data_IF_749710439040
#
_entry.id   IF_749710439040
#
_cell.length_a   1.000
_cell.length_b   1.000
_cell.length_c   1.000
_cell.angle_alpha   90.00
_cell.angle_beta   90.00
_cell.angle_gamma   90.00
#
_symmetry.space_group_name_H-M   'P 1'
#
loop_
_entity.id
_entity.type
_entity.pdbx_description
1 polymer ?
#
# COMPACT_ATOMS: atom_id res chain seq x y z
N UNK A 1 0.67 6.56 39.87
CA UNK A 1 1.21 5.56 39.74
C UNK A 1 0.73 5.27 38.80
N UNK A 2 1.27 4.41 37.67
CA UNK A 2 1.29 3.93 36.28
C UNK A 2 1.32 2.37 36.71
N UNK A 3 0.15 2.13 36.45
CA UNK A 3 0.09 0.28 36.16
C UNK A 3 0.95 -0.03 35.58
N UNK A 4 1.91 -0.85 36.43
CA UNK A 4 3.11 -1.77 35.54
C UNK A 4 2.89 -2.48 34.57
N UNK A 5 3.38 -1.90 33.48
CA UNK A 5 3.60 -2.87 31.81
C UNK A 5 3.46 -4.49 32.31
N UNK A 6 3.32 -5.65 32.88
CA UNK A 6 3.50 -6.42 32.59
C UNK A 6 3.66 -7.34 31.07
N UNK A 7 5.10 -7.54 30.56
CA UNK A 7 5.16 -8.13 29.32
C UNK A 7 4.43 -9.51 28.94
N UNK A 8 3.61 -9.11 27.72
CA UNK A 8 2.74 -10.18 27.44
C UNK A 8 3.62 -11.58 27.45
N UNK A 9 2.75 -12.14 28.56
CA UNK A 9 3.27 -13.46 28.47
C UNK A 9 3.36 -13.94 26.98
N UNK A 10 4.38 -15.28 26.90
CA UNK A 10 4.70 -15.88 25.49
C UNK A 10 3.96 -16.95 26.25
N UNK A 11 2.52 -16.85 25.92
CA UNK A 11 1.30 -18.41 26.12
C UNK A 11 2.22 -19.40 25.66
N UNK A 12 2.15 -20.07 26.61
CA UNK A 12 2.74 -21.76 25.72
C UNK A 12 1.34 -21.83 25.84
N UNK A 13 0.91 -21.67 23.99
CA UNK A 13 -0.05 -22.05 23.80
C UNK A 13 -0.17 -23.70 23.26
N UNK A 14 -0.71 -24.04 24.23
CA UNK A 14 -0.96 -25.75 24.15
C UNK A 14 -1.74 -26.34 23.35
N UNK A 15 -2.29 -25.46 22.54
CA UNK A 15 -3.31 -25.99 20.84
C UNK A 15 -3.02 -24.67 20.18
N UNK A 16 -2.61 -24.54 19.10
CA UNK A 16 -2.95 -23.31 18.24
C UNK A 16 -4.60 -23.37 17.80
N UNK A 17 -5.23 -22.09 17.65
CA UNK A 17 -6.58 -22.08 17.21
C UNK A 17 -6.34 -22.03 15.46
N UNK A 18 -5.36 -22.09 14.69
CA UNK A 18 -5.19 -22.06 13.49
C UNK A 18 -5.47 -24.11 13.09
N UNK A 19 -4.71 -24.36 13.88
CA UNK A 19 -4.46 -25.75 13.78
C UNK A 19 -5.72 -26.58 14.24
N UNK A 20 -6.59 -26.26 14.87
CA UNK A 20 -7.83 -26.24 15.01
C UNK A 20 -9.17 -26.22 14.43
N UNK A 21 -9.12 -24.85 13.52
CA UNK A 21 -9.75 -24.79 11.99
C UNK A 21 -9.47 -25.64 10.88
N UNK A 22 -8.01 -25.99 10.75
CA UNK A 22 -7.17 -26.45 9.79
C UNK A 22 -6.03 -27.62 10.26
N UNK A 23 -6.51 -28.91 10.41
CA UNK A 23 -6.00 -30.34 10.85
C UNK A 23 -4.65 -30.57 10.16
N UNK A 24 -4.84 -30.39 9.17
CA UNK A 24 -3.72 -30.76 7.71
C UNK A 24 -2.38 -29.67 8.44
N UNK A 25 -2.56 -28.62 9.08
CA UNK A 25 -1.68 -28.03 9.70
C UNK A 25 -0.93 -28.48 11.10
N UNK A 26 -1.40 -29.74 11.41
CA UNK A 26 -0.78 -30.07 12.81
C UNK A 26 0.66 -30.65 12.75
N UNK A 27 1.24 -31.21 11.52
CA UNK A 27 2.64 -31.41 11.24
C UNK A 27 3.40 -30.05 10.95
N UNK A 28 3.01 -28.95 11.15
CA UNK A 28 3.66 -27.50 11.00
C UNK A 28 3.43 -26.99 11.88
N UNK A 29 2.63 -27.04 13.15
CA UNK A 29 1.83 -26.60 14.25
C UNK A 29 3.31 -25.34 14.82
N UNK A 30 5.17 -26.48 14.91
CA UNK A 30 6.10 -25.51 15.71
C UNK A 30 6.49 -24.45 14.27
N UNK A 31 6.37 -24.70 13.29
CA UNK A 31 6.88 -23.72 12.10
C UNK A 31 5.54 -22.38 12.23
N UNK A 32 4.53 -22.86 12.19
CA UNK A 32 3.21 -21.53 13.05
C UNK A 32 3.28 -20.92 14.04
N UNK A 33 4.07 -21.38 14.89
CA UNK A 33 4.24 -20.94 16.46
C UNK A 33 5.16 -20.02 16.25
N UNK A 34 6.95 -20.44 15.49
CA UNK A 34 7.99 -19.89 15.00
C UNK A 34 7.40 -18.41 14.42
N UNK A 35 6.54 -18.74 13.88
CA UNK A 35 6.05 -17.54 12.15
C UNK A 35 5.53 -16.45 13.38
N UNK A 36 4.28 -16.52 14.08
CA UNK A 36 3.87 -15.89 15.36
C UNK A 36 4.56 -15.04 16.44
N UNK A 37 5.37 -15.72 16.73
CA UNK A 37 6.77 -15.38 17.69
C UNK A 37 7.29 -14.34 16.67
N UNK A 38 7.95 -14.49 15.75
CA UNK A 38 8.69 -13.85 15.13
C UNK A 38 8.20 -12.25 15.02
N UNK A 39 6.75 -12.23 14.43
CA UNK A 39 6.18 -11.32 14.12
C UNK A 39 5.54 -10.52 15.45
N UNK A 40 5.54 -11.43 16.83
CA UNK A 40 5.45 -10.61 18.08
C UNK A 40 6.66 -9.98 18.65
N UNK A 41 7.56 -10.40 18.41
CA UNK A 41 8.95 -10.24 18.66
C UNK A 41 9.22 -8.80 17.96
N UNK A 42 9.03 -8.95 16.35
CA UNK A 42 9.36 -7.86 15.49
C UNK A 42 8.25 -6.38 16.28
N UNK A 43 6.93 -6.41 16.46
CA UNK A 43 6.06 -5.82 17.16
C UNK A 43 6.86 -4.88 18.26
N UNK A 44 7.52 -6.26 19.00
CA UNK A 44 8.16 -5.78 20.69
C UNK A 44 9.37 -5.05 20.17
N UNK A 45 10.05 -4.81 19.27
CA UNK A 45 11.71 -4.18 18.62
C UNK A 45 11.04 -2.84 18.22
N UNK A 46 9.84 -2.46 17.48
CA UNK A 46 9.41 -1.63 17.03
C UNK A 46 8.65 -0.21 17.75
N UNK A 47 8.22 -0.92 19.23
CA UNK A 47 7.65 -0.85 20.07
C UNK A 47 8.06 -0.36 21.67
N UNK A 48 9.18 -1.07 21.43
CA UNK A 48 10.02 -1.04 22.90
C UNK A 48 9.08 -1.62 23.85
N UNK A 49 8.40 -2.42 23.31
CA UNK A 49 7.47 -3.16 24.58
C UNK A 49 6.62 -2.30 25.25
N UNK A 50 6.52 -0.63 25.13
CA UNK A 50 5.81 0.37 25.90
C UNK A 50 4.70 1.22 24.99
N UNK A 51 4.83 1.37 23.45
CA UNK A 51 3.85 1.70 22.75
C UNK A 51 3.61 1.07 21.76
N UNK A 52 2.16 1.43 21.27
CA UNK A 52 1.46 0.74 20.36
C UNK A 52 2.14 1.33 18.89
N UNK A 53 2.00 0.47 18.16
CA UNK A 53 2.67 0.43 16.41
C UNK A 53 2.04 2.18 15.81
N UNK A 54 0.99 2.43 16.23
CA UNK A 54 0.27 3.85 15.65
C UNK A 54 0.87 5.12 16.14
N UNK A 55 1.77 4.65 17.53
CA UNK A 55 2.67 5.72 18.14
C UNK A 55 4.11 5.94 17.56
N UNK A 56 4.44 4.90 16.75
CA UNK A 56 5.80 4.79 16.12
C UNK A 56 5.88 5.46 14.96
N UNK A 57 4.46 4.87 13.95
CA UNK A 57 4.70 4.39 12.59
C UNK A 57 4.51 6.17 12.12
N UNK A 58 5.03 7.36 12.57
CA UNK A 58 5.42 8.26 12.20
C UNK A 58 5.92 9.59 11.35
N UNK A 59 6.77 8.60 10.39
CA UNK A 59 7.69 8.69 9.36
C UNK A 59 7.30 10.00 8.18
N UNK A 60 5.69 10.17 8.23
CA UNK A 60 5.53 11.32 7.85
C UNK A 60 5.04 12.49 8.35
N UNK A 61 5.48 12.32 9.60
CA UNK A 61 5.04 13.72 10.30
C UNK A 61 6.57 14.31 10.76
N UNK A 62 7.19 13.56 9.93
CA UNK A 62 8.84 14.02 10.93
C UNK A 62 9.63 13.61 9.69
N UNK A 63 9.71 13.02 8.84
CA UNK A 63 10.46 13.15 7.25
C UNK A 63 9.90 14.08 6.25
N UNK A 64 10.26 14.27 5.07
CA UNK A 64 10.03 15.52 4.15
C UNK A 64 10.04 16.96 4.64
N UNK A 65 8.89 17.75 3.71
CA UNK A 65 9.13 19.13 4.23
C UNK A 65 8.09 19.33 4.68
N UNK A 66 8.08 20.47 6.38
CA UNK A 66 7.25 20.35 7.50
C UNK A 66 7.34 21.56 7.31
N UNK A 67 5.91 22.66 7.35
CA UNK A 67 6.04 23.73 8.18
C UNK A 67 5.97 23.99 9.31
N UNK A 68 6.64 24.62 10.42
CA UNK A 68 6.16 25.11 11.56
C UNK A 68 6.22 26.51 11.66
N UNK A 69 5.97 27.18 12.93
CA UNK A 69 5.60 28.81 13.38
C UNK A 69 6.77 29.57 13.17
N UNK A 70 7.62 29.22 12.71
CA UNK A 70 8.72 29.87 12.30
C UNK A 70 9.81 29.92 11.36
N UNK A 71 9.98 28.32 10.55
CA UNK A 71 10.79 27.71 9.67
C UNK A 71 9.81 26.75 9.02
N UNK A 72 10.30 26.30 7.82
CA UNK A 72 9.85 24.99 7.60
C UNK A 72 11.50 24.24 7.89
N UNK A 73 10.89 23.08 8.18
CA UNK A 73 12.13 21.85 8.34
C UNK A 73 11.92 20.84 7.25
N UNK A 74 12.83 20.59 6.89
CA UNK A 74 13.47 19.36 5.37
C UNK A 74 13.95 18.25 6.08
N UNK A 75 13.78 17.03 6.34
CA UNK A 75 14.18 15.97 6.92
C UNK A 75 14.49 14.94 5.46
N UNK A 76 15.37 14.15 5.49
CA UNK A 76 15.52 12.83 4.80
C UNK A 76 16.53 12.13 5.34
N UNK A 77 16.31 10.64 4.81
CA UNK A 77 17.33 9.75 5.32
C UNK A 77 18.03 9.22 3.95
N UNK A 78 19.30 9.58 4.29
CA UNK A 78 20.35 9.10 2.91
C UNK A 78 21.78 8.63 3.49
N UNK A 79 21.82 7.46 4.05
CA UNK A 79 22.84 7.27 4.63
C UNK A 79 24.08 7.36 3.91
N UNK A 80 24.16 6.59 2.71
CA UNK A 80 25.31 6.94 2.08
C UNK A 80 25.37 8.41 1.25
N UNK A 81 24.53 9.36 1.55
CA UNK A 81 25.14 10.27 0.93
C UNK A 81 26.32 10.85 1.60
N UNK A 82 27.04 12.11 0.87
CA UNK A 82 28.03 12.86 1.29
C UNK A 82 27.91 13.93 1.88
N UNK A 83 26.61 14.63 0.84
CA UNK A 83 26.26 16.00 1.00
C UNK A 83 25.01 16.02 0.41
N UNK A 84 24.05 16.78 0.96
CA UNK A 84 22.88 16.57 0.62
C UNK A 84 22.30 18.12 -0.05
N UNK A 85 21.50 18.49 -0.51
CA UNK A 85 21.47 20.05 -0.96
C UNK A 85 19.62 20.15 -1.24
N UNK A 86 19.05 20.89 -1.07
CA UNK A 86 17.46 21.08 -1.47
C UNK A 86 17.88 22.23 -2.08
N UNK A 87 17.18 22.49 -3.57
CA UNK A 87 16.88 23.51 -4.65
C UNK A 87 15.72 23.30 -5.47
N UNK A 88 15.25 24.85 -5.73
CA UNK A 88 14.29 24.65 -6.59
C UNK A 88 13.70 26.55 -6.81
N UNK A 89 12.64 26.89 -7.26
CA UNK A 89 12.29 27.47 -7.90
C UNK A 89 12.55 29.04 -6.48
N UNK A 90 13.11 28.62 -5.24
CA UNK A 90 13.25 29.62 -4.48
C UNK A 90 14.60 29.71 -4.63
N UNK A 91 15.73 29.03 -4.91
CA UNK A 91 16.87 29.18 -5.51
C UNK A 91 17.47 29.15 -6.93
N UNK A 92 16.55 29.50 -7.79
CA UNK A 92 16.39 29.60 -9.12
C UNK A 92 16.78 28.35 -9.49
N UNK A 93 16.35 27.19 -9.20
CA UNK A 93 17.17 25.64 -9.72
C UNK A 93 18.85 25.68 -9.84
N UNK A 94 19.31 26.56 -8.83
CA UNK A 94 20.88 26.38 -8.33
C UNK A 94 20.95 25.56 -7.26
N UNK A 95 21.99 24.91 -6.98
CA UNK A 95 22.63 24.33 -5.94
C UNK A 95 23.36 24.97 -5.81
N UNK A 96 23.09 25.60 -4.08
CA UNK A 96 23.65 27.04 -3.89
C UNK A 96 24.09 26.38 -1.88
N UNK A 97 25.30 26.56 -1.18
CA UNK A 97 25.57 26.11 -0.54
C UNK A 97 25.28 26.26 1.68
N UNK A 98 24.20 27.67 1.07
CA UNK A 98 23.20 28.52 2.15
C UNK A 98 22.28 27.25 2.25
N UNK A 99 22.07 26.07 1.55
CA UNK A 99 20.59 25.48 0.94
C UNK A 99 21.37 23.92 1.42
N UNK A 100 22.76 23.40 1.85
CA UNK A 100 22.81 22.08 1.86
C UNK A 100 22.64 21.86 3.45
N UNK A 101 22.01 20.55 3.47
CA UNK A 101 21.63 20.01 5.15
C UNK A 101 22.42 19.18 5.50
N UNK A 102 22.26 19.74 7.05
CA UNK A 102 23.35 18.61 7.46
C UNK A 102 22.85 17.20 8.27
N UNK A 103 23.61 16.52 8.48
CA UNK A 103 23.50 15.54 9.73
C UNK A 103 23.09 15.69 11.33
N UNK A 104 21.71 15.52 11.51
CA UNK A 104 21.09 15.77 13.05
C UNK A 104 21.67 14.67 13.98
N UNK A 105 21.55 14.81 15.16
CA UNK A 105 21.53 14.15 16.07
C UNK A 105 21.55 12.24 15.55
N UNK A 106 20.69 12.03 14.77
CA UNK A 106 20.03 10.57 14.80
C UNK A 106 20.67 9.87 13.32
N UNK A 107 21.52 10.95 12.64
CA UNK A 107 22.04 10.96 11.25
C UNK A 107 21.44 10.75 9.98
N UNK A 108 20.06 11.49 10.14
CA UNK A 108 19.29 11.77 9.16
C UNK A 108 19.81 13.97 8.66
N UNK A 109 19.55 13.63 7.75
CA UNK A 109 19.80 15.00 6.91
C UNK A 109 18.71 16.02 7.02
N UNK A 110 19.24 17.35 7.46
CA UNK A 110 18.03 17.97 7.96
C UNK A 110 18.58 19.62 7.67
N UNK A 111 17.37 20.69 7.41
CA UNK A 111 17.80 21.81 7.11
C UNK A 111 16.37 22.31 7.70
N UNK A 112 16.89 23.64 8.00
CA UNK A 112 15.98 24.80 8.54
C UNK A 112 15.75 25.93 7.34
N UNK A 113 14.70 25.98 6.88
CA UNK A 113 14.30 27.11 6.11
C UNK A 113 13.20 28.30 6.16
N UNK A 114 13.94 29.86 6.44
CA UNK A 114 12.97 31.24 6.90
C UNK A 114 11.64 30.82 5.89
N UNK A 115 10.90 31.26 6.42
CA UNK A 115 9.46 30.93 5.66
C UNK A 115 9.03 31.83 4.41
N UNK A 116 9.83 32.14 4.31
CA UNK A 116 9.71 34.06 3.51
C UNK A 116 10.53 32.87 1.98
N UNK A 117 11.44 31.76 2.11
CA UNK A 117 11.95 31.09 1.32
C UNK A 117 10.91 30.77 0.42
N UNK A 118 9.68 29.93 0.64
CA UNK A 118 8.93 28.64 0.60
C UNK A 118 7.22 29.32 0.32
N UNK A 119 6.76 28.98 -0.64
CA UNK A 119 5.33 29.26 -0.41
C UNK A 119 4.68 28.05 -1.55
N UNK A 120 3.19 28.07 -0.91
CA UNK A 120 2.60 27.33 -1.97
C UNK A 120 2.61 26.96 -2.98
N UNK A 121 2.80 25.81 -3.69
CA UNK A 121 3.13 25.87 -5.46
C UNK A 121 4.43 25.75 -5.64
N UNK A 122 5.45 26.07 -5.30
CA UNK A 122 6.83 25.79 -5.19
C UNK A 122 7.44 24.84 -5.27
N UNK A 123 8.11 24.45 -6.25
CA UNK A 123 8.74 23.22 -7.06
C UNK A 123 10.07 23.23 -6.33
N UNK A 124 10.31 21.74 -6.14
CA UNK A 124 11.62 21.84 -5.27
C UNK A 124 12.28 20.13 -5.69
N UNK A 125 13.49 19.88 -5.54
CA UNK A 125 14.01 18.63 -5.54
C UNK A 125 15.25 19.04 -4.81
N UNK A 126 15.74 17.72 -3.81
CA UNK A 126 16.77 17.26 -3.66
C UNK A 126 18.28 17.10 -4.61
N UNK A 127 19.14 17.78 -4.09
CA UNK A 127 20.36 17.28 -4.97
C UNK A 127 21.23 16.74 -4.00
N UNK A 128 21.57 15.25 -4.72
CA UNK A 128 22.43 13.92 -3.17
C UNK A 128 23.50 13.56 -4.27
N UNK A 129 24.87 13.31 -3.17
CA UNK A 129 25.85 13.38 -3.54
C UNK A 129 26.52 11.85 -2.40
N UNK A 130 26.86 11.35 -3.27
CA UNK A 130 27.38 10.00 -3.04
C UNK A 130 28.84 9.95 -3.17
N UNK A 131 29.24 8.62 -2.65
CA UNK A 131 30.62 8.08 -3.23
C UNK A 131 30.95 7.79 -4.78
N UNK A 132 31.21 8.59 -5.78
CA UNK A 132 31.48 7.78 -6.99
C UNK A 132 30.23 8.30 -8.11
N UNK A 133 29.29 9.41 -7.42
CA UNK A 133 27.64 10.07 -8.33
C UNK A 133 27.68 11.36 -7.37
N UNK A 134 26.87 12.12 -8.04
CA UNK A 134 25.71 13.08 -7.91
C UNK A 134 24.28 12.84 -8.73
N UNK A 135 23.39 13.20 -8.16
CA UNK A 135 21.63 13.07 -9.17
C UNK A 135 21.04 13.51 -8.34
N UNK A 136 19.67 14.12 -9.31
CA UNK A 136 18.55 15.00 -8.22
C UNK A 136 17.91 13.73 -7.62
N UNK A 137 17.16 14.06 -6.86
CA UNK A 137 15.98 13.26 -6.28
C UNK A 137 15.23 13.63 -5.93
N UNK A 138 13.59 13.46 -5.64
CA UNK A 138 12.60 13.31 -4.95
C UNK A 138 12.40 13.17 -3.69
N UNK A 139 12.18 13.68 -2.52
CA UNK A 139 12.08 13.51 -1.04
C UNK A 139 11.22 11.77 -0.90
N UNK A 140 11.64 10.98 -0.49
CA UNK A 140 11.10 9.92 0.23
C UNK A 140 9.62 10.18 0.87
N UNK A 141 9.78 10.86 1.48
CA UNK A 141 8.42 10.89 2.14
C UNK A 141 7.52 12.38 1.48
N UNK A 142 7.70 12.93 0.18
CA UNK A 142 6.66 13.63 -0.47
C UNK A 142 5.70 13.65 -0.66
N UNK A 143 5.13 14.46 0.21
CA UNK A 143 3.57 14.70 -0.18
C UNK A 143 2.85 14.85 -1.01
N UNK A 144 3.06 15.81 -2.19
CA UNK A 144 3.21 16.51 -3.75
C UNK A 144 3.92 16.09 -4.59
N UNK A 145 3.71 15.53 -5.44
CA UNK A 145 4.63 15.50 -7.06
C UNK A 145 3.51 15.94 -7.71
N UNK A 146 4.21 16.79 -8.90
CA UNK A 146 3.46 17.13 -9.83
C UNK A 146 4.14 16.86 -11.50
N UNK A 147 4.14 17.13 -12.65
CA UNK A 147 4.92 16.45 -14.09
C UNK A 147 4.79 17.74 -14.24
N UNK A 148 5.60 18.12 -14.96
CA UNK A 148 5.73 19.93 -16.43
C UNK A 148 5.23 19.00 -17.63
N UNK A 149 4.15 19.25 -18.07
CA UNK A 149 3.38 19.41 -19.33
C UNK A 149 4.34 19.47 -20.62
N UNK A 150 5.43 19.97 -20.47
CA UNK A 150 6.17 20.13 -21.85
C UNK A 150 7.44 19.39 -21.32
N UNK A 151 8.22 19.16 -20.23
CA UNK A 151 9.43 18.79 -20.26
C UNK A 151 8.91 17.40 -19.74
N UNK A 152 7.97 16.71 -19.31
CA UNK A 152 7.81 15.46 -18.33
C UNK A 152 8.29 14.93 -17.27
N UNK A 153 9.17 16.02 -16.84
CA UNK A 153 9.87 16.35 -15.75
C UNK A 153 8.70 15.90 -14.75
N UNK A 154 9.32 15.20 -13.50
CA UNK A 154 8.92 15.57 -12.09
C UNK A 154 9.29 16.38 -11.27
N UNK A 155 8.57 17.04 -10.58
CA UNK A 155 9.18 18.06 -9.32
C UNK A 155 8.13 17.36 -8.24
N UNK A 156 8.56 17.23 -6.82
CA UNK A 156 8.27 17.88 -5.38
C UNK A 156 7.43 19.43 -5.20
N UNK A 157 6.35 19.13 -5.03
CA UNK A 157 5.82 20.87 -4.78
C UNK A 157 5.58 21.07 -3.22
N UNK A 158 5.46 22.10 -3.06
CA UNK A 158 5.39 23.21 -1.32
C UNK A 158 3.84 22.74 -1.81
N UNK A 159 3.20 21.98 -0.43
CA UNK A 159 1.31 21.85 -0.52
C UNK A 159 1.50 22.50 0.66
N UNK A 160 1.21 23.81 0.83
CA UNK A 160 0.66 24.44 2.06
C UNK A 160 -0.68 25.43 1.64
N UNK A 161 -2.06 24.51 1.16
CA UNK A 161 -2.87 25.48 0.92
C UNK A 161 -3.59 26.42 1.95
N UNK A 162 -4.00 27.58 2.03
CA UNK A 162 -4.23 28.86 2.58
C UNK A 162 -5.67 28.17 4.06
N UNK A 163 -6.21 26.84 3.36
CA UNK A 163 -7.41 26.67 3.93
C UNK A 163 -7.16 25.27 4.04
N UNK A 164 -6.72 24.99 4.93
CA UNK A 164 -6.17 22.94 5.12
C UNK A 164 -8.21 22.51 5.32
N UNK A 165 -7.96 21.46 4.61
CA UNK A 165 -9.43 20.55 4.26
C UNK A 165 -10.06 20.61 5.58
N UNK A 166 -11.31 20.25 6.02
CA UNK A 166 -12.00 20.50 6.80
C UNK A 166 -12.83 18.94 6.91
N UNK A 167 -13.02 18.09 7.57
CA UNK A 167 -13.34 16.55 7.46
C UNK A 167 -15.35 17.23 7.94
N UNK A 168 -15.94 16.75 7.33
CA UNK A 168 -17.23 17.48 7.88
C UNK A 168 -17.91 15.77 8.17
N UNK A 169 -17.85 14.87 7.32
CA UNK A 169 -18.77 13.16 7.46
C UNK A 169 -17.25 12.29 8.45
N UNK A 170 -17.80 11.68 9.50
CA UNK A 170 -17.25 10.32 9.85
C UNK A 170 -17.26 9.26 9.21
N UNK A 171 -16.01 8.37 8.90
CA UNK A 171 -15.89 7.30 9.09
C UNK A 171 -17.55 6.19 8.88
N UNK A 172 -18.05 5.43 8.08
CA UNK A 172 -18.88 4.88 8.20
C UNK A 172 -18.33 3.50 9.04
N UNK A 173 -19.47 2.92 9.78
CA UNK A 173 -19.60 1.21 10.77
C UNK A 173 -19.12 0.61 9.49
N UNK A 174 -17.77 0.06 9.44
CA UNK A 174 -17.49 -1.39 8.37
C UNK A 174 -18.39 -2.51 7.93
N UNK A 175 -19.16 -2.53 7.02
CA UNK A 175 -19.76 -2.99 6.61
C UNK A 175 -19.94 -4.57 6.91
N UNK A 176 -20.95 -5.29 7.08
CA UNK A 176 -20.94 -6.63 7.92
C UNK A 176 -20.75 -7.53 6.57
N UNK A 177 -21.23 -6.86 5.17
CA UNK A 177 -20.94 -7.65 3.97
C UNK A 177 -20.75 -6.99 2.71
N UNK A 178 -19.49 -6.37 2.50
CA UNK A 178 -18.39 -5.59 1.76
C UNK A 178 -19.42 -6.03 0.28
N UNK A 179 -20.15 -5.11 -0.08
CA UNK A 179 -20.26 -4.93 -1.83
C UNK A 179 -19.94 -3.90 -2.18
N UNK A 180 -18.30 -4.29 -2.90
CA UNK A 180 -17.47 -3.55 -3.69
C UNK A 180 -17.60 -2.80 -4.96
N UNK A 181 -17.42 -1.48 -5.65
CA UNK A 181 -17.16 -1.19 -6.41
C UNK A 181 -15.87 -0.84 -7.02
N UNK A 182 -14.91 -1.30 -7.49
CA UNK A 182 -13.63 -1.51 -8.04
C UNK A 182 -13.90 0.17 -8.76
N UNK A 183 -12.79 0.54 -8.37
CA UNK A 183 -12.67 1.93 -9.77
C UNK A 183 -11.06 2.64 -10.16
N UNK A 184 -10.78 2.93 -11.19
CA UNK A 184 -9.76 3.85 -11.59
C UNK A 184 -10.20 4.95 -11.77
N UNK A 185 -9.74 6.17 -11.11
CA UNK A 185 -10.25 7.15 -10.68
C UNK A 185 -10.33 7.82 -12.60
N UNK A 186 -8.58 7.95 -13.25
CA UNK A 186 -8.67 8.31 -14.18
C UNK A 186 -9.66 7.78 -15.79
N UNK A 187 -10.12 6.75 -15.25
CA UNK A 187 -10.52 5.98 -16.39
C UNK A 187 -11.89 6.00 -16.20
N UNK A 188 -12.91 6.71 -15.18
CA UNK A 188 -14.36 6.48 -15.27
C UNK A 188 -15.12 7.78 -15.98
N UNK A 189 -14.52 8.47 -16.73
CA UNK A 189 -15.27 9.26 -17.87
C UNK A 189 -15.89 8.28 -19.36
N UNK A 190 -16.73 8.89 -19.63
CA UNK A 190 -17.12 8.21 -20.85
C UNK A 190 -16.12 8.93 -21.73
N UNK A 191 -15.98 9.63 -21.80
CA UNK A 191 -14.66 10.53 -22.82
C UNK A 191 -13.49 10.15 -22.53
N UNK A 192 -12.48 10.30 -23.67
CA UNK A 192 -11.62 9.82 -23.98
C UNK A 192 -10.19 10.67 -23.23
N UNK A 193 -10.70 10.71 -21.76
CA UNK A 193 -9.53 11.83 -21.28
C UNK A 193 -9.41 11.28 -19.75
N UNK A 194 -8.53 11.72 -18.84
CA UNK A 194 -7.91 11.55 -17.48
C UNK A 194 -8.96 12.30 -17.12
N UNK A 195 -9.84 11.49 -16.08
CA UNK A 195 -11.03 11.81 -15.33
C UNK A 195 -10.24 11.98 -13.66
N UNK A 196 -11.34 13.09 -12.89
CA UNK A 196 -10.88 13.71 -11.96
C UNK A 196 -11.49 13.05 -10.97
N UNK A 197 -10.92 13.40 -9.42
CA UNK A 197 -11.47 12.70 -8.01
C UNK A 197 -12.68 14.04 -8.17
N UNK A 198 -13.04 14.94 -8.57
CA UNK A 198 -14.08 15.98 -8.44
C UNK A 198 -15.33 15.02 -9.25
N UNK A 199 -14.67 15.32 -10.73
CA UNK A 199 -15.74 14.10 -11.65
C UNK A 199 -16.61 12.90 -11.29
N UNK A 200 -15.07 11.92 -10.72
CA UNK A 200 -15.77 10.81 -10.03
C UNK A 200 -16.98 11.36 -9.03
N UNK A 201 -16.64 12.26 -8.06
CA UNK A 201 -17.55 12.29 -6.86
C UNK A 201 -18.76 12.82 -7.77
N UNK A 202 -18.74 13.60 -8.82
CA UNK A 202 -20.23 14.55 -9.35
C UNK A 202 -20.93 13.06 -9.67
N UNK A 203 -20.02 12.42 -11.03
CA UNK A 203 -20.94 11.59 -12.57
C UNK A 203 -20.77 10.38 -11.88
N UNK A 204 -19.83 9.69 -10.80
CA UNK A 204 -19.93 8.17 -10.59
C UNK A 204 -20.15 7.70 -9.12
N UNK A 205 -19.80 8.20 -8.10
CA UNK A 205 -20.33 8.58 -7.03
C UNK A 205 -21.81 8.13 -6.82
N UNK A 206 -22.67 9.26 -7.04
CA UNK A 206 -24.48 8.52 -6.86
C UNK A 206 -24.63 7.51 -7.72
N UNK A 207 -24.07 6.85 -8.75
CA UNK A 207 -24.37 5.66 -9.52
C UNK A 207 -24.28 4.79 -8.76
N UNK A 208 -22.48 4.20 -8.00
CA UNK A 208 -22.55 3.82 -6.86
C UNK A 208 -23.42 3.68 -5.70
N UNK A 209 -23.34 4.34 -5.10
CA UNK A 209 -24.97 4.46 -4.16
C UNK A 209 -26.55 4.04 -4.62
N UNK A 210 -26.85 4.50 -5.93
CA UNK A 210 -27.62 3.74 -6.34
C UNK A 210 -27.83 2.43 -7.05
N UNK A 211 -26.81 1.91 -7.23
CA UNK A 211 -26.83 0.58 -7.33
C UNK A 211 -26.22 -0.36 -6.24
N UNK A 212 -26.36 -0.13 -4.60
CA UNK A 212 -26.56 -0.70 -3.89
C UNK A 212 -25.40 -1.15 -2.74
N UNK A 213 -23.79 -0.47 -4.12
CA UNK A 213 -22.69 -0.94 -3.04
C UNK A 213 -22.66 0.08 -2.17
N UNK A 214 -21.88 -0.50 -0.87
CA UNK A 214 -21.49 -0.01 -0.11
C UNK A 214 -19.88 0.43 0.27
N UNK A 215 -19.15 -0.06 -0.23
CA UNK A 215 -17.65 0.27 -0.41
C UNK A 215 -17.06 0.31 -2.11
N UNK A 216 -16.04 1.14 -2.02
CA UNK A 216 -15.70 1.80 -3.34
C UNK A 216 -13.99 1.14 -2.94
N UNK A 217 -13.36 0.19 -3.98
CA UNK A 217 -11.90 0.41 -3.89
C UNK A 217 -11.53 1.16 -5.19
N UNK A 218 -10.84 2.03 -4.74
CA UNK A 218 -10.00 2.75 -5.07
C UNK A 218 -8.49 1.95 -5.94
N UNK A 219 -8.38 2.03 -7.33
CA UNK A 219 -6.61 1.00 -8.08
C UNK A 219 -6.19 2.25 -7.36
N UNK A 220 -5.08 1.75 -7.11
CA UNK A 220 -3.33 2.70 -6.66
C UNK A 220 -3.36 3.89 -7.21
N UNK A 221 -3.81 4.52 -6.38
CA UNK A 221 -3.74 6.19 -6.75
C UNK A 221 -2.58 6.75 -6.37
N UNK A 222 -1.80 6.11 -5.63
CA UNK A 222 -0.23 6.66 -5.49
C UNK A 222 0.32 7.46 -6.82
N UNK A 223 1.22 8.01 -6.57
CA UNK A 223 2.11 8.82 -7.34
C UNK A 223 3.10 7.81 -8.30
N UNK A 224 2.95 7.68 -9.47
CA UNK A 224 3.19 6.79 -10.63
C UNK A 224 4.07 7.52 -11.97
N UNK A 225 5.05 7.57 -12.38
CA UNK A 225 5.29 8.40 -13.18
C UNK A 225 4.84 7.42 -15.09
N UNK A 226 4.55 5.99 -14.77
CA UNK A 226 3.78 5.55 -16.19
C UNK A 226 2.48 5.48 -15.57
N UNK A 227 1.21 6.30 -16.55
CA UNK A 227 -0.11 6.58 -16.62
C UNK A 227 -0.85 5.10 -16.98
N UNK A 228 -0.14 4.29 -17.91
CA UNK A 228 -0.50 2.39 -18.08
C UNK A 228 0.13 2.15 -17.21
N UNK A 229 0.36 2.26 -15.71
CA UNK A 229 0.75 1.17 -15.11
C UNK A 229 -0.52 1.05 -13.85
N UNK A 230 -1.67 2.18 -14.33
CA UNK A 230 -2.43 1.87 -13.39
C UNK A 230 -2.22 2.38 -12.04
N UNK A 231 -1.04 2.88 -11.55
CA UNK A 231 -0.96 3.34 -10.24
C UNK A 231 0.17 1.74 -9.63
N UNK A 232 -0.13 0.96 -10.33
CA UNK A 232 0.85 -0.42 -9.62
C UNK A 232 2.34 -0.13 -9.90
N UNK A 233 2.69 0.74 -10.52
CA UNK A 233 4.62 0.94 -10.66
C UNK A 233 4.50 2.48 -9.84
N UNK A 234 4.51 2.01 -8.67
CA UNK A 234 4.66 3.38 -7.69
C UNK A 234 6.10 4.42 -7.05
N UNK A 235 5.98 5.09 -7.58
CA UNK A 235 7.60 6.08 -7.33
C UNK A 235 6.96 7.05 -5.89
N UNK A 236 5.97 7.63 -5.51
CA UNK A 236 5.99 8.38 -4.35
C UNK A 236 4.73 8.10 -3.30
N UNK A 237 5.44 7.36 -2.65
CA UNK A 237 4.42 6.14 -1.69
C UNK A 237 3.29 7.17 -1.17
N UNK A 238 3.78 8.40 -0.36
CA UNK A 238 2.59 9.87 0.29
C UNK A 238 1.97 10.74 -0.80
N UNK A 239 2.54 10.91 -1.59
CA UNK A 239 1.76 11.62 -2.79
C UNK A 239 0.40 10.90 -3.49
N UNK A 240 -1.01 11.52 -3.26
CA UNK A 240 -1.45 11.50 -4.29
C UNK A 240 -1.58 11.57 -5.60
N UNK A 241 -1.85 10.87 -6.59
CA UNK A 241 -1.10 11.18 -8.29
C UNK A 241 -1.96 12.55 -8.67
N UNK A 242 -1.31 13.45 -9.27
CA UNK A 242 -1.75 15.03 -9.94
C UNK A 242 -2.24 14.93 -10.87
N UNK A 243 -2.52 13.68 -11.48
CA UNK A 243 -3.47 13.77 -12.48
C UNK A 243 -4.86 13.56 -12.12
N UNK A 244 -5.19 13.18 -10.91
CA UNK A 244 -6.60 13.42 -10.87
C UNK A 244 -7.01 14.45 -10.08
N UNK A 245 -6.04 15.33 -9.63
CA UNK A 245 -6.73 16.03 -9.53
C UNK A 245 -5.09 16.68 -7.73
N UNK A 246 -6.36 17.80 -7.16
CA UNK A 246 -5.30 18.20 -5.41
C UNK A 246 -6.12 17.33 -4.53
N UNK A 247 -4.51 16.85 -3.55
CA UNK A 247 -5.30 16.59 -2.23
C UNK A 247 -6.49 16.65 -1.55
N UNK A 248 -7.00 17.72 -1.39
CA UNK A 248 -8.54 18.40 -1.08
C UNK A 248 -9.58 17.70 -1.71
N UNK A 249 -9.44 17.98 -3.00
CA UNK A 249 -10.27 16.97 -4.19
C UNK A 249 -10.60 15.52 -3.56
N UNK A 250 -9.50 15.04 -3.18
CA UNK A 250 -9.45 13.28 -2.75
C UNK A 250 -10.27 13.28 -1.85
N UNK A 251 -10.08 14.17 -0.90
CA UNK A 251 -10.47 14.36 0.37
C UNK A 251 -11.92 14.44 0.32
N UNK A 252 -12.71 15.03 -0.56
CA UNK A 252 -13.52 15.64 -0.56
C UNK A 252 -14.62 14.39 -1.22
N UNK A 253 -13.73 13.33 -2.55
CA UNK A 253 -14.48 12.43 -2.54
C UNK A 253 -14.88 11.76 -1.40
N UNK A 254 -13.64 11.47 -0.59
CA UNK A 254 -13.66 10.65 0.44
C UNK A 254 -14.73 10.63 1.79
N UNK A 255 -14.91 12.23 2.14
CA UNK A 255 -16.08 13.03 2.59
C UNK A 255 -17.22 12.89 2.32
N UNK A 256 -17.78 13.05 1.26
CA UNK A 256 -18.81 12.70 -0.14
C UNK A 256 -19.37 11.01 -0.13
N UNK A 257 -17.98 10.21 0.13
CA UNK A 257 -18.70 8.48 -0.28
C UNK A 257 -19.38 8.46 1.68
N UNK A 258 -18.37 9.09 2.90
CA UNK A 258 -18.58 9.28 3.91
C UNK A 258 -19.81 9.52 4.31
N UNK A 259 -20.75 10.77 3.84
CA UNK A 259 -21.76 11.18 3.52
C UNK A 259 -22.77 9.81 2.82
N UNK A 260 -22.34 9.46 1.74
CA UNK A 260 -23.31 8.31 1.43
C UNK A 260 -23.23 7.27 2.37
N UNK A 261 -22.64 6.85 3.41
CA UNK A 261 -22.17 6.01 4.41
C UNK A 261 -21.94 4.42 3.33
N UNK A 262 -20.35 5.57 2.25
CA UNK A 262 -20.02 4.47 1.34
C UNK A 262 -18.58 4.44 2.31
N UNK A 263 -18.19 3.43 2.33
CA UNK A 263 -16.67 2.95 2.89
C UNK A 263 -15.86 3.25 1.63
N UNK A 264 -14.79 4.02 1.83
CA UNK A 264 -13.73 3.81 0.89
C UNK A 264 -12.49 3.32 1.21
N UNK A 265 -12.22 2.27 0.49
CA UNK A 265 -10.59 1.48 0.43
C UNK A 265 -10.00 1.61 -0.91
N UNK A 266 -8.45 1.72 -0.52
CA UNK A 266 -7.22 1.87 -1.99
C UNK A 266 -6.46 0.90 -2.01
N UNK A 267 -6.19 0.28 -2.83
CA UNK A 267 -5.02 -0.51 -3.36
C UNK A 267 -3.71 0.13 -2.84
N UNK A 268 -3.31 -0.71 -2.18
CA UNK A 268 -1.57 0.03 -1.62
C UNK A 268 -0.40 -1.20 -2.04
N UNK A 269 0.17 -0.91 -2.82
CA UNK A 269 1.29 -1.58 -3.60
C UNK A 269 2.39 -1.34 -2.78
N UNK A 270 2.87 -2.72 -1.56
CA UNK A 270 3.64 -2.50 -0.68
C UNK A 270 4.31 -4.02 -0.91
N UNK A 271 4.23 -4.29 -2.08
CA UNK A 271 5.28 -5.95 -2.64
C UNK A 271 6.16 -4.85 -3.24
N UNK A 272 6.11 -3.64 -3.52
CA UNK A 272 7.83 -3.38 -5.01
C UNK A 272 7.60 -2.19 -5.03
N UNK A 273 8.33 -1.21 -5.70
CA UNK A 273 8.54 0.16 -6.29
C UNK A 273 8.99 0.39 -7.69
N UNK A 274 8.39 0.86 -8.51
CA UNK A 274 9.04 1.48 -9.64
C UNK A 274 10.58 1.65 -9.35
N UNK A 275 11.54 1.33 -10.40
CA UNK A 275 12.82 0.71 -10.95
C UNK A 275 13.69 3.00 -11.21
N UNK A 276 13.09 3.82 -11.71
CA UNK A 276 13.26 5.02 -12.01
C UNK A 276 13.24 6.02 -10.35
N UNK A 277 14.81 5.99 -10.66
CA UNK A 277 15.69 6.66 -9.79
C UNK A 277 15.48 7.95 -9.68
N UNK A 278 15.13 9.01 -10.51
CA UNK A 278 14.80 10.50 -10.44
C UNK A 278 13.68 10.83 -9.60
N UNK A 279 12.41 9.69 -10.30
CA UNK A 279 11.22 10.03 -9.73
C UNK A 279 10.89 9.08 -8.35
N UNK A 280 11.64 8.04 -8.10
CA UNK A 280 11.25 6.87 -7.45
C UNK A 280 12.07 7.08 -6.22
N UNK A 281 11.83 5.88 -5.26
CA UNK A 281 13.00 5.61 -4.09
C UNK A 281 13.73 4.92 -4.47
N UNK A 282 13.84 3.94 -5.20
CA UNK A 282 14.99 3.19 -5.79
C UNK A 282 16.69 3.36 -5.49
N UNK A 283 16.76 4.46 -5.91
CA UNK A 283 18.59 4.53 -5.62
C UNK A 283 19.02 6.07 -4.63
N UNK A 284 17.68 6.30 -3.68
CA UNK A 284 17.70 7.40 -3.09
C UNK A 284 19.33 8.24 -2.87
N UNK A 285 19.75 7.41 -2.14
CA UNK A 285 21.30 7.57 -1.56
C UNK A 285 22.39 7.67 -2.82
N UNK A 286 22.10 6.46 -3.74
CA UNK A 286 22.80 6.23 -5.10
C UNK A 286 22.69 4.96 -4.74
N UNK A 287 23.10 4.09 -3.69
CA UNK A 287 23.54 2.61 -3.69
C UNK A 287 21.68 1.69 -4.18
N UNK A 288 20.68 1.93 -3.68
CA UNK A 288 19.53 1.20 -3.80
C UNK A 288 19.37 0.36 -2.71
N UNK A 289 19.86 0.17 -1.81
CA UNK A 289 19.74 -0.74 -0.46
C UNK A 289 19.12 -0.01 0.63
N UNK A 290 18.48 1.12 0.76
CA UNK A 290 18.10 1.67 1.89
C UNK A 290 16.91 1.00 2.19
N UNK A 291 15.58 0.55 1.18
CA UNK A 291 14.49 0.01 1.83
C UNK A 291 14.43 -1.32 0.83
N UNK A 292 15.32 -1.78 -0.16
CA UNK A 292 15.21 -2.72 -1.00
C UNK A 292 16.21 -3.85 -0.38
N UNK A 293 15.92 -4.92 -1.13
CA UNK A 293 16.45 -6.30 -1.01
C UNK A 293 18.11 -5.65 -2.30
N UNK A 294 19.14 -6.26 -2.05
CA UNK A 294 20.15 -6.34 -3.08
C UNK A 294 20.59 -7.75 -3.68
N UNK A 295 21.57 -7.48 -4.52
CA UNK A 295 21.53 -9.08 -5.34
C UNK A 295 20.65 -9.49 -6.14
N UNK A 296 20.69 -10.64 -6.15
CA UNK A 296 19.73 -11.69 -7.45
C UNK A 296 17.76 -11.45 -6.78
N UNK A 297 17.72 -10.52 -5.47
CA UNK A 297 16.43 -10.25 -4.86
C UNK A 297 15.75 -8.78 -5.00
N UNK A 298 16.98 -7.94 -6.03
CA UNK A 298 16.89 -6.78 -5.95
C UNK A 298 15.49 -6.57 -6.73
N UNK A 299 15.57 -7.20 -7.87
CA UNK A 299 14.61 -6.72 -8.95
C UNK A 299 13.33 -7.97 -9.14
N UNK A 300 12.36 -7.53 -9.33
CA UNK A 300 11.01 -8.40 -9.05
C UNK A 300 11.32 -9.21 -11.09
N UNK A 301 11.59 -9.89 -11.70
CA UNK A 301 11.88 -10.99 -12.85
C UNK A 301 10.71 -10.60 -13.68
N UNK A 302 9.63 -10.20 -13.11
CA UNK A 302 8.42 -10.34 -14.28
C UNK A 302 8.16 -8.71 -14.26
N UNK A 303 8.39 -7.79 -13.24
CA UNK A 303 7.74 -6.75 -13.63
C UNK A 303 8.69 -5.53 -13.58
N UNK A 304 9.96 -5.79 -13.22
CA UNK A 304 11.12 -5.27 -13.41
C UNK A 304 11.49 -4.01 -12.73
N UNK A 305 10.80 -4.43 -11.20
CA UNK A 305 10.16 -3.16 -10.03
C UNK A 305 11.11 -3.75 -8.97
N UNK A 306 11.55 -2.95 -8.29
CA UNK A 306 12.20 -3.27 -6.90
C UNK A 306 11.53 -3.91 -5.50
N UNK A 307 12.37 -5.20 -5.39
CA UNK A 307 11.30 -5.64 -4.06
C UNK A 307 12.40 -5.05 -2.96
N UNK A 308 10.98 -5.02 -1.56
CA UNK A 308 10.90 -4.48 -0.84
C UNK A 308 11.87 -5.43 0.42
N UNK A 309 12.26 -5.15 1.22
CA UNK A 309 13.35 -5.73 1.82
C UNK A 309 12.71 -5.88 3.02
N UNK A 310 11.69 -6.61 4.06
CA UNK A 310 11.23 -6.73 5.09
C UNK A 310 11.65 -6.94 6.39
N UNK A 311 13.04 -7.50 5.94
CA UNK A 311 14.14 -7.77 6.95
C UNK A 311 14.44 -6.76 7.68
N UNK A 312 14.48 -5.12 7.05
CA UNK A 312 14.54 -3.90 7.72
C UNK A 312 14.21 -3.21 7.96
N UNK A 313 14.27 -2.61 9.26
CA UNK A 313 13.48 -1.70 10.52
C UNK A 313 13.09 -0.26 9.33
N UNK A 314 13.92 0.01 8.20
CA UNK A 314 13.31 1.10 8.02
C UNK A 314 12.22 1.18 6.66
N UNK A 315 12.60 -0.36 6.01
CA UNK A 315 11.56 -0.78 5.28
C UNK A 315 10.01 -0.71 6.09
N UNK A 316 10.35 -1.28 6.81
CA UNK A 316 8.42 -1.70 7.39
C UNK A 316 8.44 -0.12 8.26
N UNK A 317 9.24 0.70 8.61
CA UNK A 317 8.60 2.02 9.16
C UNK A 317 8.45 2.46 8.20
N UNK A 318 8.92 3.03 7.11
CA UNK A 318 8.17 3.49 5.49
C UNK A 318 6.84 2.85 5.38
N UNK A 319 6.57 1.77 5.26
CA UNK A 319 5.52 1.09 5.16
C UNK A 319 4.57 0.97 5.60
N UNK A 320 4.55 1.19 7.25
CA UNK A 320 3.96 1.34 8.40
C UNK A 320 3.27 2.39 8.47
N UNK A 321 4.20 3.55 8.26
CA UNK A 321 4.17 5.06 8.29
C UNK A 321 3.05 5.50 7.08
N UNK A 322 3.52 4.56 5.96
CA UNK A 322 2.32 4.67 5.05
C UNK A 322 1.55 4.37 5.24
N UNK A 323 0.98 3.23 5.69
CA UNK A 323 -0.85 2.91 5.71
C UNK A 323 -1.45 3.72 6.66
N UNK A 324 -0.51 4.67 7.93
CA UNK A 324 -1.34 5.47 8.82
C UNK A 324 -1.40 6.74 7.99
N UNK A 325 -0.15 7.10 7.06
CA UNK A 325 -0.94 8.82 6.38
C UNK A 325 -2.24 8.36 5.73
N UNK A 326 -2.53 7.35 4.70
CA UNK A 326 -3.63 7.33 4.36
C UNK A 326 -4.80 6.56 5.11
N UNK A 327 -4.84 6.55 6.37
CA UNK A 327 -5.71 6.47 7.18
C UNK A 327 -6.25 7.87 7.99
N UNK A 328 -5.10 8.50 8.66
CA UNK A 328 -5.16 9.83 9.42
C UNK A 328 -5.04 10.89 8.18
N UNK A 329 -4.66 11.26 7.54
CA UNK A 329 -4.51 12.43 6.63
C UNK A 329 -5.92 12.29 5.32
N UNK A 330 -6.24 10.97 5.11
CA UNK A 330 -6.97 10.84 3.68
C UNK A 330 -8.70 10.66 4.34
N UNK A 331 -8.52 9.85 5.60
CA UNK A 331 -9.69 8.87 6.11
C UNK A 331 -10.13 7.84 5.15
N UNK A 332 -9.32 7.08 5.11
CA UNK A 332 -9.55 5.86 3.90
C UNK A 332 -9.77 4.67 4.91
N UNK A 333 -10.98 4.00 4.72
CA UNK A 333 -11.64 3.05 5.47
C UNK A 333 -10.66 1.51 5.33
N UNK A 334 -9.62 1.53 4.79
CA UNK A 334 -9.08 0.29 4.53
C UNK A 334 -8.43 0.05 3.88
N UNK A 335 -7.91 -1.35 2.92
CA UNK A 335 -6.84 -1.44 1.79
C UNK A 335 -7.01 -3.02 1.18
N UNK A 336 -6.81 -2.76 0.50
CA UNK A 336 -6.34 -4.11 -0.30
C UNK A 336 -4.86 -3.74 -0.92
N UNK A 337 -4.54 -5.08 -0.42
CA UNK A 337 -2.82 -5.28 -0.44
C UNK A 337 -2.94 -5.99 -1.61
N UNK A 338 -2.07 -5.02 -2.90
CA UNK A 338 -1.86 -5.61 -4.39
C UNK A 338 0.04 -6.77 -3.73
N UNK A 339 -0.70 -8.04 -4.84
CA UNK A 339 0.60 -8.71 -4.95
C UNK A 339 1.15 -9.53 -3.13
N UNK A 340 0.12 -10.10 -2.90
CA UNK A 340 0.63 -10.45 -1.07
C UNK A 340 1.34 -11.68 -1.54
N UNK A 341 1.05 -12.83 -2.49
CA UNK A 341 1.74 -13.86 -2.96
C UNK A 341 2.87 -13.98 -3.07
N UNK A 342 3.57 -12.55 -4.23
CA UNK A 342 5.05 -11.92 -4.71
C UNK A 342 5.76 -11.69 -3.20
N UNK A 343 4.94 -10.89 -2.00
CA UNK A 343 5.46 -10.64 -0.88
C UNK A 343 6.02 -12.10 -0.16
N UNK A 344 5.18 -12.33 -0.29
CA UNK A 344 5.47 -13.76 0.84
C UNK A 344 5.99 -14.95 0.18
N UNK A 345 6.71 -14.92 -0.82
CA UNK A 345 7.49 -16.05 -1.48
C UNK A 345 9.08 -15.65 -2.22
N UNK A 346 10.10 -15.71 -1.97
CA UNK A 346 11.13 -15.63 -2.80
C UNK A 346 11.34 -15.47 -4.14
N UNK A 347 10.37 -16.87 -4.99
CA UNK A 347 10.30 -16.96 -6.08
C UNK A 347 9.11 -16.23 -6.93
N UNK A 348 8.29 -15.48 -5.82
CA UNK A 348 6.89 -14.32 -6.28
C UNK A 348 6.23 -15.30 -6.71
N UNK A 349 5.85 -16.68 -5.87
CA UNK A 349 4.98 -17.31 -6.50
C UNK A 349 5.37 -17.86 -8.26
N UNK A 350 5.63 -17.61 -8.72
CA UNK A 350 5.76 -17.49 -10.15
C UNK A 350 6.40 -18.98 -10.40
N UNK A 351 5.16 -19.43 -11.37
CA UNK A 351 4.99 -20.79 -11.91
C UNK A 351 5.09 -21.74 -11.02
N UNK A 352 4.29 -21.60 -9.69
CA UNK A 352 4.24 -22.62 -8.42
C UNK A 352 3.03 -22.72 -8.62
N UNK A 353 2.56 -24.11 -8.80
CA UNK A 353 1.19 -24.72 -8.01
C UNK A 353 1.49 -24.90 -6.56
N UNK A 354 0.63 -23.88 -5.63
CA UNK A 354 0.42 -24.81 -4.36
C UNK A 354 -0.60 -25.71 -4.04
N UNK A 355 0.12 -27.06 -4.08
CA UNK A 355 -0.65 -28.25 -3.78
C UNK A 355 -0.60 -28.99 -3.07
N UNK A 356 0.81 -28.85 -2.08
CA UNK A 356 1.19 -29.61 -0.91
C UNK A 356 1.33 -28.12 0.22
N UNK A 357 0.70 -28.40 1.63
CA UNK A 357 0.88 -27.75 3.06
C UNK A 357 2.77 -27.42 3.00
N UNK A 358 3.64 -28.09 2.62
CA UNK A 358 4.64 -28.08 2.48
C UNK A 358 5.70 -26.89 1.78
N UNK A 359 4.79 -26.61 0.95
CA UNK A 359 5.25 -25.25 0.56
C UNK A 359 4.71 -24.14 1.09
N UNK A 360 3.64 -24.20 1.86
CA UNK A 360 3.98 -22.74 2.81
C UNK A 360 4.84 -22.90 4.13
N UNK A 361 5.97 -23.90 4.08
CA UNK A 361 7.01 -23.57 5.26
C UNK A 361 7.98 -24.14 4.94
N UNK A 362 8.54 -24.11 3.19
CA UNK A 362 9.98 -24.23 2.65
C UNK A 362 10.76 -23.21 3.21
N UNK A 363 12.08 -23.18 2.57
CA UNK A 363 12.60 -22.14 2.18
C UNK A 363 12.02 -20.85 1.41
N UNK A 364 11.44 -21.10 0.48
CA UNK A 364 10.78 -20.53 -0.41
C UNK A 364 9.68 -19.17 0.26
N UNK A 365 9.21 -19.44 1.59
CA UNK A 365 8.58 -18.47 2.02
C UNK A 365 9.35 -17.39 3.07
N UNK A 366 8.85 -16.01 2.42
CA UNK A 366 9.42 -15.13 3.39
C UNK A 366 8.83 -14.51 4.23
N UNK A 367 9.30 -15.31 5.28
CA UNK A 367 8.80 -14.66 6.82
C UNK A 367 9.00 -13.18 7.11
N UNK A 368 9.55 -12.51 6.75
CA UNK A 368 10.05 -11.42 6.80
C UNK A 368 8.15 -10.55 6.13
N UNK A 369 8.61 -11.05 5.19
CA UNK A 369 7.14 -10.01 4.90
C UNK A 369 5.94 -10.85 5.21
N UNK A 370 5.64 -11.97 6.14
CA UNK A 370 4.56 -12.35 6.47
C UNK A 370 4.31 -11.31 7.90
N UNK A 371 5.82 -11.48 8.59
CA UNK A 371 5.74 -10.93 9.75
C UNK A 371 5.46 -9.08 9.65
N UNK A 372 5.77 -8.37 8.31
CA UNK A 372 5.08 -7.33 7.83
C UNK A 372 3.78 -6.65 7.80
N UNK A 373 3.72 -8.09 6.83
CA UNK A 373 2.13 -7.84 6.60
C UNK A 373 1.18 -8.26 8.40
N UNK A 374 1.49 -8.86 9.00
CA UNK A 374 1.31 -9.01 10.90
C UNK A 374 1.39 -7.37 10.93
N UNK A 375 2.46 -7.04 11.02
CA UNK A 375 2.61 -5.36 11.59
C UNK A 375 1.58 -4.26 11.06
N UNK A 376 1.54 -4.74 9.82
CA UNK A 376 0.04 -3.64 8.96
C UNK A 376 -1.03 -3.80 9.50
N UNK A 377 -0.97 -5.08 9.56
CA UNK A 377 -3.12 -5.44 10.40
C UNK A 377 -2.91 -5.14 11.13
N UNK A 378 -2.16 -5.09 12.36
CA UNK A 378 -2.28 -4.90 13.29
C UNK A 378 -2.47 -3.09 13.55
N UNK A 379 -1.70 -2.49 12.78
CA UNK A 379 -1.43 -0.75 13.16
C UNK A 379 -2.68 -0.78 12.57
N UNK A 380 -3.48 -0.55 11.00
CA UNK A 380 -4.55 -0.06 10.66
C UNK A 380 -5.45 -0.76 11.83
N UNK A 381 -6.06 -1.82 12.85
CA UNK A 381 -6.89 -1.86 13.72
C UNK A 381 -6.54 -0.69 14.77
N UNK A 382 -5.17 -0.34 15.32
CA UNK A 382 -4.73 0.22 16.04
C UNK A 382 -5.33 1.84 15.70
N UNK A 383 -5.25 1.97 14.41
CA UNK A 383 -5.51 3.72 13.76
C UNK A 383 -6.90 3.83 13.26
N UNK A 384 -8.12 3.28 13.26
CA UNK A 384 -9.39 2.71 12.89
C UNK A 384 -9.56 1.22 13.14
N UNK A 385 -10.39 0.98 13.90
CA UNK A 385 -10.80 -0.22 14.21
C UNK A 385 -12.04 -0.60 13.38
N UNK A 386 -12.51 0.51 12.86
CA UNK A 386 -13.52 -0.11 11.87
C UNK A 386 -12.98 -0.29 10.18
N UNK A 387 -11.88 -0.37 10.16
CA UNK A 387 -10.94 -0.38 9.06
C UNK A 387 -10.88 -1.68 9.01
N UNK A 388 -10.73 -1.99 7.76
CA UNK A 388 -10.33 -3.21 7.06
C UNK A 388 -9.43 -3.78 6.11
N UNK A 389 -8.86 -4.80 5.96
CA UNK A 389 -8.35 -4.84 5.30
C UNK A 389 -8.13 -6.53 4.17
N UNK A 390 -7.66 -6.42 2.74
CA UNK A 390 -7.83 -7.87 2.00
C UNK A 390 -7.11 -7.75 1.38
N UNK A 391 -6.04 -9.18 1.12
CA UNK A 391 -5.25 -9.76 0.83
C UNK A 391 -5.35 -9.81 -0.85
N UNK A 392 -5.10 -9.73 -1.29
CA UNK A 392 -4.94 -10.30 -2.76
C UNK A 392 -3.37 -11.34 -2.91
N UNK A 393 -3.88 -12.86 -3.05
CA UNK A 393 -3.18 -13.76 -2.82
C UNK A 393 -3.59 -14.98 -3.16
N UNK A 394 -3.32 -15.33 -4.22
CA UNK A 394 -3.58 -17.03 -4.84
C UNK A 394 -2.69 -18.11 -4.08
N UNK A 395 -1.59 -17.78 -3.71
CA UNK A 395 -1.26 -19.39 -2.66
C UNK A 395 -1.95 -20.22 -1.98
N UNK A 396 -2.90 -19.28 -1.33
CA UNK A 396 -4.28 -20.06 -0.28
C UNK A 396 -2.78 -20.38 1.08
N UNK A 397 -1.92 -19.28 1.34
CA UNK A 397 -1.22 -19.43 2.68
C UNK A 397 -1.91 -19.41 3.95
N UNK A 398 -2.11 -20.50 4.63
CA UNK A 398 -3.21 -20.69 5.97
C UNK A 398 -2.76 -20.34 6.85
N UNK A 399 -3.73 -19.02 7.42
CA UNK A 399 -3.96 -18.16 8.61
C UNK A 399 -3.69 -16.82 8.16
N UNK A 400 -4.08 -16.06 6.28
CA UNK A 400 -3.91 -14.99 5.84
C UNK A 400 -4.82 -14.35 6.50
N UNK A 401 -6.00 -14.83 6.64
CA UNK A 401 -7.09 -13.71 6.80
C UNK A 401 -7.44 -14.57 7.88
N UNK A 402 -6.97 -15.08 8.75
CA UNK A 402 -6.70 -15.19 10.12
C UNK A 402 -6.73 -14.23 11.55
N UNK A 403 -7.45 -14.18 12.53
CA UNK A 403 -7.13 -12.91 13.37
C UNK A 403 -5.88 -12.99 14.31
N UNK A 404 -5.10 -12.09 13.93
CA UNK A 404 -3.79 -11.70 14.63
C UNK A 404 -3.81 -12.38 16.10
N UNK A 405 -4.93 -12.39 17.33
CA UNK A 405 -5.30 -12.34 18.10
C UNK A 405 -4.84 -14.62 18.36
N UNK A 406 -5.30 -14.89 17.44
CA UNK A 406 -5.47 -16.30 17.06
C UNK A 406 -4.63 -16.88 16.07
N UNK A 407 -3.56 -16.57 16.28
CA UNK A 407 -1.94 -16.57 15.55
C UNK A 407 -2.12 -16.53 13.78
N UNK A 408 -3.11 -15.40 13.07
CA UNK A 408 -3.34 -15.36 11.90
C UNK A 408 -2.09 -13.98 11.84
N UNK A 409 -2.19 -13.88 10.13
CA UNK A 409 -1.85 -12.31 9.73
C UNK A 409 -2.57 -11.71 9.96
N UNK A 410 -4.13 -11.54 10.19
CA UNK A 410 -4.85 -10.24 10.21
C UNK A 410 -5.49 -9.77 9.05
N UNK A 411 -5.48 -10.16 8.45
CA UNK A 411 -6.19 -9.59 7.41
C UNK A 411 -7.55 -9.87 7.50
N UNK A 412 -8.50 -9.38 7.04
CA UNK A 412 -10.52 -9.64 7.35
C UNK A 412 -10.44 -10.40 5.69
N UNK A 413 -10.22 -10.40 4.70
CA UNK A 413 -10.56 -10.78 3.48
C UNK A 413 -9.39 -11.46 2.82
N UNK A 414 -9.49 -12.41 2.20
CA UNK A 414 -8.92 -12.78 1.13
C UNK A 414 -9.57 -12.70 -0.22
N UNK A 415 -8.95 -12.52 -1.26
CA UNK A 415 -9.45 -12.13 -2.70
C UNK A 415 -9.79 -13.77 -3.18
N UNK A 416 -10.89 -13.83 -3.43
CA UNK A 416 -11.38 -15.43 -4.18
C UNK A 416 -11.09 -15.02 -5.80
N UNK A 417 -9.45 -15.31 -5.97
CA UNK A 417 -9.08 -15.17 -7.78
C UNK A 417 -9.86 -16.29 -8.13
N UNK A 418 -9.65 -17.96 -7.86
CA UNK A 418 -9.99 -18.84 -8.47
C UNK A 418 -11.37 -18.73 -8.92
N UNK A 419 -12.46 -17.62 -7.79
CA UNK A 419 -13.67 -17.57 -8.47
C UNK A 419 -13.84 -16.95 -9.92
N UNK A 420 -12.83 -15.51 -9.80
CA UNK A 420 -12.57 -15.01 -11.33
C UNK A 420 -11.95 -15.64 -12.61
N UNK A 421 -11.43 -16.36 -12.27
CA UNK A 421 -10.69 -16.82 -12.89
C UNK A 421 -11.67 -18.21 -13.52
N UNK A 422 -12.32 -19.47 -12.59
CA UNK A 422 -13.46 -19.55 -13.30
C UNK A 422 -14.68 -18.95 -13.92
N UNK A 423 -14.75 -18.15 -14.00
CA UNK A 423 -15.53 -17.42 -14.46
C UNK A 423 -15.38 -17.11 -15.88
N UNK A 424 -13.97 -16.52 -15.73
CA UNK A 424 -13.45 -16.70 -17.50
C UNK A 424 -13.04 -17.61 -17.89
N UNK A 425 -12.54 -18.72 -17.71
CA UNK A 425 -12.48 -20.04 -18.06
C UNK A 425 -14.00 -20.20 -18.69
N UNK A 426 -15.20 -20.31 -17.74
CA UNK A 426 -16.57 -20.95 -18.31
C UNK A 426 -17.23 -20.34 -19.62
N UNK A 427 -17.12 -19.04 -19.55
CA UNK A 427 -17.59 -18.02 -20.69
C UNK A 427 -16.72 -18.37 -21.60
N UNK A 428 -15.49 -18.28 -21.72
CA UNK A 428 -15.12 -18.90 -22.85
C UNK A 428 -15.01 -20.13 -23.53
N UNK A 429 -14.63 -21.07 -22.60
CA UNK A 429 -14.37 -22.35 -23.15
C UNK A 429 -15.55 -23.42 -23.21
N UNK A 430 -16.44 -22.69 -22.39
CA UNK A 430 -18.06 -23.53 -21.96
C UNK A 430 -19.33 -23.24 -22.16
N UNK A 431 -19.93 -23.97 -23.47
CA UNK A 431 -21.12 -23.55 -23.81
C UNK A 431 -22.15 -23.55 -22.74
N UNK A 432 -22.96 -22.91 -23.01
CA UNK A 432 -24.09 -22.48 -22.15
C UNK A 432 -24.84 -23.62 -21.50
N UNK A 433 -24.97 -24.58 -22.31
CA UNK A 433 -26.18 -26.05 -21.85
C UNK A 433 -25.18 -26.96 -21.37
N UNK A 434 -23.58 -26.79 -21.11
CA UNK A 434 -22.68 -27.28 -20.29
C UNK A 434 -22.26 -27.31 -19.47
N UNK A 435 -23.10 -25.98 -18.41
CA UNK A 435 -22.75 -25.47 -17.88
C UNK A 435 -23.23 -26.21 -16.56
N UNK A 436 -22.23 -26.64 -15.32
CA UNK A 436 -22.55 -27.33 -14.27
C UNK A 436 -23.11 -26.73 -12.90
N UNK A 437 -24.25 -26.55 -12.32
CA UNK A 437 -24.40 -26.08 -11.39
C UNK A 437 -24.06 -26.30 -9.86
N UNK A 438 -23.55 -28.09 -9.63
CA UNK A 438 -22.46 -28.13 -9.03
C UNK A 438 -20.95 -27.68 -8.71
N UNK A 439 -20.40 -27.64 -9.77
CA UNK A 439 -19.52 -27.15 -9.90
C UNK A 439 -19.17 -25.75 -9.77
N UNK A 440 -20.20 -24.67 -10.48
CA UNK A 440 -20.59 -23.06 -9.95
C UNK A 440 -20.58 -23.27 -8.35
N UNK A 441 -21.66 -24.21 -8.06
CA UNK A 441 -21.77 -24.12 -6.45
C UNK A 441 -20.42 -24.05 -5.88
N UNK A 442 -19.78 -25.46 -6.36
CA UNK A 442 -18.43 -25.67 -5.26
C UNK A 442 -17.17 -24.49 -5.68
N UNK A 443 -17.17 -24.25 -6.69
CA UNK A 443 -16.65 -22.80 -6.90
C UNK A 443 -16.57 -21.84 -6.08
N UNK A 444 -17.58 -21.18 -5.74
CA UNK A 444 -17.83 -20.04 -5.68
C UNK A 444 -18.49 -20.62 -3.95
N UNK A 445 -17.87 -21.55 -3.20
CA UNK A 445 -18.21 -21.91 -1.94
C UNK A 445 -16.86 -22.26 -0.99
N UNK A 446 -15.70 -22.78 -1.99
CA UNK A 446 -14.27 -23.32 -2.42
C UNK A 446 -13.78 -22.42 -1.22
N UNK A 447 -13.93 -22.52 -0.23
CA UNK A 447 -12.38 -21.24 0.93
C UNK A 447 -11.70 -22.21 2.17
N UNK A 448 -10.49 -21.62 2.19
CA UNK A 448 -10.30 -22.51 3.37
C UNK A 448 -11.25 -22.11 5.15
N UNK A 449 -11.63 -23.28 5.91
CA UNK A 449 -12.13 -23.04 7.06
C UNK A 449 -12.42 -21.47 7.82
N UNK A 450 -10.92 -21.65 7.95
CA UNK A 450 -10.54 -20.23 9.03
C UNK A 450 -11.44 -18.59 8.21
N UNK A 451 -11.59 -18.62 7.13
CA UNK A 451 -11.01 -17.45 6.20
C UNK A 451 -12.46 -17.23 5.78
N UNK A 452 -12.22 -15.61 5.27
CA UNK A 452 -13.61 -14.81 5.42
C UNK A 452 -12.92 -14.21 3.18
N UNK A 453 -13.93 -14.70 2.38
CA UNK A 453 -13.55 -14.35 1.26
C UNK A 453 -14.55 -13.09 0.47
N UNK A 454 -13.64 -12.53 -0.44
CA UNK A 454 -14.12 -11.42 -1.28
C UNK A 454 -14.10 -12.40 -2.87
N UNK A 455 -15.74 -13.08 -3.13
CA UNK A 455 -15.78 -13.19 -4.52
C UNK A 455 -16.41 -12.22 -5.37
N UNK A 456 -15.90 -12.95 -6.50
CA UNK A 456 -15.97 -11.46 -7.30
C UNK A 456 -15.99 -12.27 -9.15
N UNK A 457 -16.57 -11.85 -10.11
CA UNK A 457 -16.69 -12.13 -11.34
C UNK A 457 -15.20 -11.92 -12.02
N UNK A 458 -15.07 -10.56 -11.82
CA UNK A 458 -14.08 -9.94 -12.43
C UNK A 458 -13.76 -8.88 -11.94
N UNK A 459 -12.18 -8.24 -12.11
CA UNK A 459 -11.56 -7.04 -11.28
C UNK A 459 -10.86 -6.54 -12.57
N UNK A 460 -9.94 -5.65 -12.35
CA UNK A 460 -9.31 -4.64 -13.72
C UNK A 460 -8.26 -6.04 -14.76
N UNK A 461 -7.57 -6.52 -13.46
CA UNK A 461 -6.77 -8.57 -13.83
C UNK A 461 -7.55 -9.13 -15.40
N UNK A 462 -8.78 -9.49 -15.12
CA UNK A 462 -9.55 -10.14 -15.82
C UNK A 462 -10.19 -9.71 -17.45
N UNK A 463 -10.31 -7.51 -16.74
CA UNK A 463 -11.06 -7.18 -17.77
C UNK A 463 -9.73 -6.60 -18.93
N UNK A 464 -8.58 -6.58 -18.21
CA UNK A 464 -7.48 -5.74 -18.70
C UNK A 464 -6.35 -6.43 -19.50
N UNK A 465 -5.73 -7.96 -18.86
CA UNK A 465 -5.03 -8.55 -18.64
C UNK A 465 -5.64 -9.87 -19.59
N UNK A 466 -6.79 -9.79 -19.66
CA UNK A 466 -7.71 -11.05 -20.02
C UNK A 466 -8.53 -10.96 -21.14
N UNK A 467 -8.34 -9.81 -21.63
CA UNK A 467 -8.47 -9.37 -23.27
C UNK A 467 -9.67 -8.93 -23.15
N UNK A 468 -11.14 -9.17 -22.70
CA UNK A 468 -12.35 -8.72 -22.31
C UNK A 468 -12.62 -8.84 -20.74
N UNK A 469 -14.09 -7.91 -20.66
CA UNK A 469 -14.83 -7.40 -19.92
C UNK A 469 -16.11 -8.77 -19.80
N UNK A 470 -16.53 -9.35 -18.74
CA UNK A 470 -17.08 -10.25 -18.52
C UNK A 470 -18.41 -10.23 -19.46
N UNK A 471 -19.22 -8.72 -19.49
CA UNK A 471 -20.08 -8.13 -20.14
C UNK A 471 -19.93 -8.32 -21.73
N UNK A 472 -18.59 -8.36 -22.10
CA UNK A 472 -18.04 -8.37 -23.52
C UNK A 472 -18.54 -9.80 -23.94
N UNK A 473 -18.10 -10.89 -22.99
CA UNK A 473 -18.02 -12.07 -23.30
C UNK A 473 -19.16 -12.75 -22.99
N UNK A 474 -20.00 -12.26 -21.94
CA UNK A 474 -21.89 -12.84 -22.49
C UNK A 474 -22.43 -12.63 -23.34
N UNK A 475 -22.36 -11.12 -24.12
CA UNK A 475 -23.74 -10.18 -25.35
C UNK A 475 -22.61 -11.02 -26.57
N UNK A 476 -21.36 -11.38 -26.56
CA UNK A 476 -20.38 -11.58 -27.88
C UNK A 476 -19.97 -10.27 -28.52
N UNK A 477 -19.92 -9.42 -27.82
CA UNK A 477 -19.30 -8.02 -28.70
C UNK A 477 -17.73 -8.02 -28.64
#
# INVERSE_FOLDING_TARGET
QNPAYKPPFIFMITKSPLVEKDPYLKPYSQRLLKRYQKARLRELEFTEGKRELKEVANGYLYYGLHKTDTCWVLREKTPNAVQVFVYGDFTYWEVKSNFELHKNENGDWEIEIPLNYLKHGDLYKLWIVWQGGADERLPAYVQRVVQDENTKIFSAQVWDPPKPYQWHYSSPNRPNHPIIYEAHIGMSAQEEKISTYWEFKENVLPRIKKLGYNTIQLMAIHEHPYYGSFGYQVSNFFAPSFRFGTPEELMELIDEAHHLGISVIMDVVHSHSVSNEKEGISKIDGVGNLYFHSGERAIHPVWNSHCFDYGKRDTIFFLLSNLKYWLEVFHFDGFRFDGVTSMCYVNHGIGVDFVDYAQYFDDNVDEDAISYLYLANRLVKQVNSKAFTIAEDVSGLPGLAFPNQLEGVGFDYRMSMGVADFWTKTLKECADEYWSPGDIFFRLTDKRPEEQVIAYAESHDQAMVGDQTFLSRMVGA
#
